data_IF_687893729331
#
_entry.id   IF_687893729331
#
_cell.length_a   1.000
_cell.length_b   1.000
_cell.length_c   1.000
_cell.angle_alpha   90.00
_cell.angle_beta   90.00
_cell.angle_gamma   90.00
#
_symmetry.space_group_name_H-M   'P 1'
#
loop_
_entity.id
_entity.type
_entity.pdbx_description
1 polymer ?
#
# COMPACT_ATOMS: atom_id res chain seq x y z
N UNK A 1 -16.92 -15.59 15.81
CA UNK A 1 -16.78 -17.21 15.27
C UNK A 1 -15.19 -17.45 15.00
N UNK A 2 -14.91 -16.86 13.57
CA UNK A 2 -13.42 -17.05 13.69
C UNK A 2 -12.45 -16.36 14.10
N UNK A 3 -13.32 -15.16 14.77
CA UNK A 3 -12.22 -14.02 15.62
C UNK A 3 -11.50 -15.04 16.77
N UNK A 4 -12.78 -15.45 17.52
CA UNK A 4 -12.19 -16.42 18.84
C UNK A 4 -11.13 -17.52 18.07
N UNK A 5 -11.90 -18.40 17.23
CA UNK A 5 -10.64 -19.39 16.65
C UNK A 5 -9.45 -19.14 16.82
N UNK A 6 -9.24 -17.50 15.85
CA UNK A 6 -7.88 -17.15 15.25
C UNK A 6 -7.28 -16.85 16.79
N UNK A 7 -7.72 -16.39 17.73
CA UNK A 7 -7.48 -15.93 19.11
C UNK A 7 -6.87 -17.11 19.64
N UNK A 8 -7.56 -18.11 20.03
CA UNK A 8 -7.41 -19.11 20.51
C UNK A 8 -6.49 -20.41 19.83
N UNK A 9 -6.23 -20.32 18.82
CA UNK A 9 -5.42 -20.56 17.90
C UNK A 9 -3.75 -20.20 18.19
N UNK A 10 -3.93 -18.97 18.33
CA UNK A 10 -2.69 -18.01 18.59
C UNK A 10 -2.00 -18.17 20.05
N UNK A 11 -2.60 -18.13 20.76
CA UNK A 11 -2.72 -18.33 22.36
C UNK A 11 -2.56 -19.85 22.64
N UNK A 12 -2.55 -21.05 21.80
CA UNK A 12 -2.13 -22.30 21.65
C UNK A 12 -1.04 -22.68 21.00
N UNK A 13 -0.72 -21.59 20.17
CA UNK A 13 0.63 -21.71 19.07
C UNK A 13 2.08 -21.39 19.90
N UNK A 14 1.65 -20.70 21.00
CA UNK A 14 3.33 -20.56 21.72
C UNK A 14 4.03 -19.70 20.70
N UNK A 15 5.57 -20.53 20.73
CA UNK A 15 7.00 -19.97 20.04
C UNK A 15 6.55 -20.91 18.73
N UNK A 16 5.26 -21.78 18.36
CA UNK A 16 5.26 -22.01 16.71
C UNK A 16 4.92 -20.55 15.67
N UNK A 17 5.63 -20.69 14.71
CA UNK A 17 5.18 -20.46 13.78
C UNK A 17 3.92 -21.16 12.51
N UNK A 18 3.02 -19.40 12.63
CA UNK A 18 1.41 -20.33 11.96
C UNK A 18 1.56 -19.54 10.52
N UNK A 19 1.30 -20.15 9.55
CA UNK A 19 1.00 -19.97 8.13
C UNK A 19 0.13 -19.80 7.74
N UNK A 20 -0.73 -18.92 7.66
CA UNK A 20 -1.98 -18.51 7.43
C UNK A 20 -3.05 -17.95 5.76
N UNK A 21 -3.04 -18.87 4.86
CA UNK A 21 -3.39 -18.87 3.54
C UNK A 21 -5.27 -18.22 3.66
N UNK A 22 -5.18 -16.68 3.39
CA UNK A 22 -6.33 -16.38 3.24
C UNK A 22 -6.76 -15.42 2.25
N UNK A 23 -8.07 -15.14 1.62
CA UNK A 23 -8.57 -13.94 0.78
C UNK A 23 -9.50 -12.71 1.98
N UNK A 24 -9.87 -13.32 3.26
CA UNK A 24 -10.51 -12.68 3.88
C UNK A 24 -9.52 -11.69 4.95
N UNK A 25 -8.87 -10.71 4.13
CA UNK A 25 -8.08 -9.82 4.57
C UNK A 25 -8.19 -8.89 5.95
N UNK A 26 -9.64 -8.98 5.93
CA UNK A 26 -9.97 -8.40 7.42
C UNK A 26 -10.05 -9.09 8.46
N UNK A 27 -9.73 -10.37 8.60
CA UNK A 27 -10.01 -11.47 9.57
C UNK A 27 -7.97 -11.26 10.33
N UNK A 28 -7.33 -11.16 9.29
CA UNK A 28 -5.68 -11.23 9.57
C UNK A 28 -4.98 -9.95 9.49
N UNK A 29 -5.92 -8.95 9.25
CA UNK A 29 -5.36 -7.98 9.46
C UNK A 29 -4.75 -7.18 11.07
N UNK A 30 -5.38 -7.50 11.81
CA UNK A 30 -5.26 -7.68 13.52
C UNK A 30 -4.58 -8.50 14.60
N UNK A 31 -3.83 -10.23 13.42
CA UNK A 31 -3.16 -10.83 13.87
C UNK A 31 -2.16 -11.18 13.24
N UNK A 32 -2.00 -11.31 11.99
CA UNK A 32 -0.72 -11.38 11.54
C UNK A 32 0.74 -10.53 11.70
N UNK A 33 1.83 -10.50 11.80
CA UNK A 33 3.16 -10.22 12.01
C UNK A 33 3.49 -9.83 11.14
N UNK A 34 3.54 -10.75 9.72
CA UNK A 34 4.36 -10.72 8.50
C UNK A 34 3.25 -11.53 7.52
N UNK A 35 3.32 -10.64 6.33
CA UNK A 35 2.56 -10.57 5.37
C UNK A 35 3.84 -11.08 3.64
N UNK A 36 3.11 -12.36 2.92
CA UNK A 36 3.93 -12.14 1.76
C UNK A 36 2.94 -12.29 0.79
N UNK A 37 3.46 -11.39 -0.18
CA UNK A 37 2.52 -11.45 -1.19
C UNK A 37 2.81 -12.32 -2.69
N UNK A 38 1.93 -13.01 -2.77
CA UNK A 38 2.59 -14.36 -3.92
C UNK A 38 1.22 -14.02 -5.09
N UNK A 39 1.82 -14.53 -6.08
CA UNK A 39 1.42 -13.62 -7.22
C UNK A 39 1.76 -14.15 -8.73
N UNK A 40 0.66 -15.54 -9.29
CA UNK A 40 0.94 -16.21 -10.06
C UNK A 40 2.03 -17.35 -9.82
N UNK A 41 2.75 -18.05 -8.87
CA UNK A 41 3.08 -19.03 -8.14
C UNK A 41 4.71 -18.35 -7.78
N UNK A 42 4.94 -17.04 -7.78
CA UNK A 42 5.98 -16.18 -7.51
C UNK A 42 5.70 -15.31 -6.33
N UNK A 43 6.16 -15.43 -5.43
CA UNK A 43 6.75 -14.49 -3.94
C UNK A 43 7.08 -13.24 -4.46
N UNK A 44 6.18 -12.17 -4.75
CA UNK A 44 6.73 -10.83 -5.39
C UNK A 44 7.40 -9.78 -3.79
N UNK A 45 6.92 -10.16 -2.48
CA UNK A 45 7.44 -9.53 -1.39
C UNK A 45 7.24 -10.32 -0.13
N UNK A 46 8.09 -9.94 0.91
CA UNK A 46 7.69 -10.35 2.52
C UNK A 46 7.93 -9.45 3.17
N UNK A 47 7.28 -8.86 3.85
CA UNK A 47 7.78 -7.82 5.09
C UNK A 47 6.64 -8.00 6.34
N UNK A 48 7.19 -7.38 7.10
CA UNK A 48 6.29 -7.10 8.50
C UNK A 48 4.61 -6.39 8.31
N UNK A 49 3.84 -6.48 9.05
CA UNK A 49 2.75 -5.66 8.98
C UNK A 49 3.34 -4.31 9.38
N UNK A 50 4.09 -4.24 10.48
CA UNK A 50 4.17 -2.58 11.02
C UNK A 50 5.32 -2.28 9.62
N UNK A 51 5.91 -2.53 8.57
CA UNK A 51 6.75 -1.96 8.06
C UNK A 51 5.88 -1.79 6.51
N UNK A 52 5.03 -2.93 6.49
CA UNK A 52 4.48 -2.83 5.04
C UNK A 52 3.40 -1.87 5.30
N UNK A 53 2.51 -1.06 6.49
CA UNK A 53 1.64 -0.20 6.93
C UNK A 53 2.29 0.96 7.31
N UNK A 54 3.13 0.91 7.47
CA UNK A 54 4.05 2.78 7.28
C UNK A 54 4.39 2.76 5.79
N UNK A 55 4.79 2.18 4.94
CA UNK A 55 5.09 2.71 3.52
C UNK A 55 4.30 2.76 2.65
N UNK A 56 2.82 2.20 3.08
CA UNK A 56 1.68 2.40 2.10
C UNK A 56 0.68 3.40 2.85
N UNK A 57 0.24 4.58 1.94
CA UNK A 57 -0.07 5.31 2.14
C UNK A 57 -1.56 5.92 0.80
N UNK A 58 -2.85 5.79 1.33
CA UNK A 58 -3.28 6.94 0.44
C UNK A 58 -3.38 8.52 0.55
N UNK A 59 -2.73 8.81 -0.36
CA UNK A 59 -2.45 10.47 -0.46
C UNK A 59 -4.10 11.24 -0.92
N UNK A 60 -4.36 12.60 -0.52
CA UNK A 60 -5.01 13.33 -0.83
C UNK A 60 -4.65 14.86 -1.49
N UNK A 61 -3.97 15.60 -2.02
CA UNK A 61 -3.66 16.65 -2.65
C UNK A 61 -4.67 17.59 -3.01
N UNK A 62 -4.41 18.51 -2.33
CA UNK A 62 -5.48 19.63 -2.29
C UNK A 62 -4.67 20.68 -3.24
N UNK A 63 -5.07 20.78 -4.47
CA UNK A 63 -4.43 22.66 -5.06
C UNK A 63 -5.46 22.98 -5.33
N UNK A 64 -4.73 24.43 -5.58
CA UNK A 64 -5.54 25.89 -5.63
C UNK A 64 -6.42 26.09 -7.12
N UNK A 65 -6.16 25.29 -7.89
CA UNK A 65 -6.42 25.01 -9.28
C UNK A 65 -7.27 23.63 -9.71
N UNK A 66 -7.56 22.97 -10.68
CA UNK A 66 -7.66 21.93 -11.11
C UNK A 66 -6.82 20.93 -11.01
N UNK A 67 -6.67 20.59 -10.52
CA UNK A 67 -5.56 19.31 -10.20
C UNK A 67 -5.32 18.17 -11.38
N UNK A 68 -4.13 18.22 -11.44
CA UNK A 68 -3.73 17.32 -13.06
C UNK A 68 -2.41 16.33 -11.88
N UNK A 69 -2.41 15.36 -12.93
CA UNK A 69 -1.32 14.33 -12.64
C UNK A 69 -0.10 14.89 -13.34
N UNK A 70 1.25 14.74 -12.62
CA UNK A 70 2.51 15.03 -13.12
C UNK A 70 2.97 14.39 -14.37
N UNK A 71 3.25 15.36 -15.54
CA UNK A 71 4.00 14.48 -16.87
C UNK A 71 4.90 13.15 -16.14
N UNK A 72 5.75 13.41 -16.16
CA UNK A 72 6.17 11.73 -15.17
C UNK A 72 5.83 11.65 -13.65
N UNK A 73 4.93 10.34 -13.22
CA UNK A 73 4.67 9.80 -12.09
C UNK A 73 5.78 9.10 -11.65
N UNK A 74 6.24 9.50 -10.38
CA UNK A 74 6.94 8.30 -9.62
C UNK A 74 7.08 6.81 -9.96
N UNK A 75 7.31 6.00 -10.01
CA UNK A 75 6.88 4.44 -9.78
C UNK A 75 6.29 3.85 -8.91
N UNK A 76 6.81 4.69 -7.40
CA UNK A 76 5.92 4.44 -6.35
C UNK A 76 4.83 5.09 -6.09
N UNK A 77 3.96 5.72 -6.85
CA UNK A 77 2.61 6.38 -6.89
C UNK A 77 1.92 5.10 -7.69
N UNK A 78 0.90 4.63 -7.13
CA UNK A 78 0.11 4.05 -7.89
C UNK A 78 -1.42 4.24 -8.35
N UNK A 79 -2.57 3.84 -8.80
CA UNK A 79 -3.51 4.38 -8.94
C UNK A 79 -4.14 6.24 -8.81
N UNK A 80 -2.84 6.87 -9.41
CA UNK A 80 -3.24 8.11 -9.80
C UNK A 80 -4.51 8.73 -10.30
N UNK A 81 -5.42 9.18 -9.95
CA UNK A 81 -6.63 10.10 -10.27
C UNK A 81 -6.62 11.31 -9.73
N UNK A 82 -7.14 12.08 -10.83
CA UNK A 82 -7.56 13.69 -10.42
C UNK A 82 -8.75 13.76 -10.62
N UNK A 83 -9.66 14.12 -9.82
CA UNK A 83 -11.37 14.61 -9.29
C UNK A 83 -11.09 16.16 -8.83
N UNK A 84 -11.62 17.24 -9.46
CA UNK A 84 -11.89 18.50 -9.99
C UNK A 84 -10.25 19.07 -9.43
N UNK A 85 -10.15 19.96 -7.65
CA UNK A 85 -8.91 20.37 -7.12
C UNK A 85 -8.01 19.29 -6.72
N UNK A 86 -8.62 17.78 -6.46
CA UNK A 86 -8.18 16.95 -5.86
C UNK A 86 -6.98 15.98 -7.10
N UNK A 87 -5.92 15.57 -6.27
CA UNK A 87 -5.23 14.72 -6.71
C UNK A 87 -5.09 13.35 -5.58
N UNK A 88 -5.88 12.52 -6.31
CA UNK A 88 -5.38 11.10 -5.35
C UNK A 88 -4.48 9.90 -5.81
N UNK A 89 -3.59 9.35 -5.43
CA UNK A 89 -2.98 7.87 -5.40
C UNK A 89 -2.44 7.38 -3.95
N UNK A 90 -1.90 5.95 -4.66
CA UNK A 90 -1.26 5.47 -3.55
C UNK A 90 0.07 5.58 -3.34
N UNK A 91 0.90 6.03 -2.31
CA UNK A 91 2.15 6.25 -2.47
C UNK A 91 2.74 4.47 -1.52
N UNK A 92 3.42 4.06 -2.28
CA UNK A 92 4.29 2.69 -1.69
C UNK A 92 5.50 2.89 -0.55
N UNK A 93 5.81 4.07 -1.11
CA UNK A 93 7.19 4.42 -0.25
C UNK A 93 7.10 5.74 0.24
N UNK A 94 6.43 5.41 1.18
CA UNK A 94 5.77 6.92 1.65
C UNK A 94 7.30 7.19 2.88
N UNK A 95 7.76 8.24 3.12
CA UNK A 95 8.19 8.73 4.97
C UNK A 95 8.10 10.41 4.70
N UNK A 96 7.76 10.11 6.27
CA UNK A 96 7.35 11.88 6.67
C UNK A 96 8.87 12.57 6.40
N UNK A 97 9.80 12.17 6.62
CA UNK A 97 11.27 13.46 5.95
C UNK A 97 11.26 13.83 4.61
N UNK A 98 10.62 12.96 3.80
CA UNK A 98 10.75 13.45 1.98
C UNK A 98 9.15 13.73 1.47
N UNK A 99 8.66 13.40 1.80
CA UNK A 99 7.26 12.82 1.24
C UNK A 99 6.27 14.48 0.68
N UNK A 100 6.71 15.34 1.59
CA UNK A 100 5.97 16.42 1.32
C UNK A 100 6.62 17.68 0.56
N UNK A 101 8.09 17.15 0.16
CA UNK A 101 8.92 17.70 -0.48
C UNK A 101 8.38 17.20 -1.86
N UNK A 102 8.83 16.06 -1.72
CA UNK A 102 8.59 15.46 -3.36
C UNK A 102 7.51 15.78 -3.81
N UNK A 103 5.92 15.76 -3.17
CA UNK A 103 4.67 15.92 -3.96
C UNK A 103 4.42 17.53 -4.04
N UNK A 104 5.53 18.27 -3.34
CA UNK A 104 5.52 19.84 -3.78
C UNK A 104 6.28 20.20 -4.61
N UNK A 105 7.18 19.44 -5.40
CA UNK A 105 8.16 19.67 -6.49
C UNK A 105 7.48 19.04 -7.84
N UNK A 106 6.73 18.00 -7.61
CA UNK A 106 6.07 17.37 -8.92
C UNK A 106 4.56 17.97 -9.38
N UNK A 107 3.78 18.46 -8.11
CA UNK A 107 2.36 19.17 -7.83
C UNK A 107 2.37 20.38 -7.80
N UNK A 108 2.05 21.47 -9.09
CA UNK A 108 1.73 22.49 -8.54
C UNK A 108 0.63 23.13 -8.36
N UNK A 109 0.63 24.07 -7.08
CA UNK A 109 -0.16 24.77 -6.23
C UNK A 109 -0.87 23.99 -4.93
N UNK A 110 0.28 23.37 -4.48
CA UNK A 110 -0.07 22.68 -3.30
C UNK A 110 -0.86 23.48 -2.39
N UNK A 111 -1.78 23.12 -1.57
CA UNK A 111 -2.71 23.61 -0.55
C UNK A 111 -2.66 23.08 0.64
N UNK A 112 -3.35 21.63 0.49
CA UNK A 112 -3.24 21.12 1.70
C UNK A 112 -2.46 19.09 0.88
N UNK A 113 -2.07 18.59 1.37
CA UNK A 113 -1.36 17.19 1.83
C UNK A 113 -2.03 16.13 2.88
N UNK A 114 -2.85 15.36 2.39
CA UNK A 114 -3.51 14.50 3.62
C UNK A 114 -2.73 12.78 3.36
N UNK A 115 -1.95 12.16 4.07
CA UNK A 115 -1.61 10.81 3.84
C UNK A 115 -2.35 9.87 4.99
N UNK A 116 -2.87 8.80 4.69
CA UNK A 116 -3.84 8.38 5.18
C UNK A 116 -3.50 6.63 5.22
N UNK A 117 -3.20 6.42 6.56
CA UNK A 117 -2.84 4.61 6.16
C UNK A 117 -3.87 4.16 5.71
N UNK A 118 -3.70 2.75 5.27
CA UNK A 118 -3.88 2.10 4.30
C UNK A 118 -4.78 0.66 5.27
N UNK A 119 -5.59 0.09 5.45
CA UNK A 119 -6.05 -1.90 5.42
C UNK A 119 -5.60 -2.44 4.69
N UNK A 120 -4.89 -3.68 5.30
CA UNK A 120 -4.18 -4.70 4.26
C UNK A 120 -4.96 -5.04 3.23
N UNK A 121 -6.71 -4.71 3.23
CA UNK A 121 -7.39 -5.28 2.01
C UNK A 121 -6.90 -4.11 1.13
N UNK A 122 -7.15 -2.81 1.47
CA UNK A 122 -6.98 -2.19 0.79
C UNK A 122 -5.46 -1.94 -0.28
N UNK A 123 -4.44 -1.96 0.51
CA UNK A 123 -3.10 -2.48 0.15
C UNK A 123 -2.83 -3.70 -0.83
N UNK A 124 -3.61 -4.88 -0.39
CA UNK A 124 -3.59 -5.99 -1.81
C UNK A 124 -4.24 -5.70 -2.83
N UNK A 125 -5.68 -5.12 -3.05
CA UNK A 125 -6.08 -4.53 -3.67
C UNK A 125 -5.26 -3.58 -4.77
N UNK A 126 -4.79 -2.92 -4.44
CA UNK A 126 -3.75 -1.41 -5.45
C UNK A 126 -2.70 -2.75 -5.72
N UNK A 127 -2.04 -3.40 -5.13
CA UNK A 127 -1.06 -4.34 -5.50
C UNK A 127 -1.60 -5.27 -6.46
N UNK A 128 -2.60 -5.96 -6.36
CA UNK A 128 -3.67 -6.85 -7.74
C UNK A 128 -3.48 -6.10 -8.49
N UNK A 129 -3.96 -4.84 -8.76
CA UNK A 129 -4.75 -4.10 -9.78
C UNK A 129 -3.00 -3.82 -10.60
N UNK A 130 -1.94 -3.19 -9.91
CA UNK A 130 -0.68 -2.70 -10.57
C UNK A 130 -0.12 -4.06 -10.88
N UNK A 131 -0.18 -5.52 -11.12
CA UNK A 131 -0.04 -6.71 -11.20
C UNK A 131 -0.25 -6.65 -12.23
N UNK A 132 -1.74 -6.32 -12.84
CA UNK A 132 -1.91 -6.48 -13.90
C UNK A 132 -1.87 -5.73 -15.57
N UNK A 133 -1.19 -4.56 -14.69
CA UNK A 133 -0.59 -3.52 -15.82
C UNK A 133 0.72 -3.71 -16.21
N UNK A 134 1.19 -5.04 -16.31
CA UNK A 134 2.56 -5.58 -16.99
C UNK A 134 3.66 -5.64 -15.91
N UNK A 135 4.59 -6.53 -16.52
CA UNK A 135 5.85 -7.48 -15.30
C UNK A 135 6.73 -6.50 -15.24
N UNK A 136 7.35 -5.55 -16.10
CA UNK A 136 8.21 -4.65 -15.91
C UNK A 136 7.93 -3.57 -14.80
N UNK A 137 6.83 -3.15 -15.21
CA UNK A 137 6.12 -1.80 -14.64
C UNK A 137 5.62 -2.47 -13.12
N UNK A 138 5.49 -3.59 -13.06
CA UNK A 138 4.91 -4.17 -11.88
C UNK A 138 6.06 -4.31 -10.81
N UNK A 139 7.29 -4.96 -11.32
CA UNK A 139 8.46 -5.01 -10.04
C UNK A 139 9.08 -3.44 -9.29
N UNK A 140 9.06 -2.75 -10.56
CA UNK A 140 9.28 -1.22 -9.78
C UNK A 140 8.21 -0.76 -9.14
N UNK A 141 6.97 -0.87 -9.67
CA UNK A 141 5.47 -0.15 -8.57
C UNK A 141 6.00 -0.79 -7.26
N UNK A 142 6.21 -2.14 -7.14
CA UNK A 142 5.21 -2.78 -5.86
C UNK A 142 6.79 -2.90 -4.90
N UNK A 143 8.20 -2.08 -5.40
CA UNK A 143 9.39 -1.65 -4.44
C UNK A 143 9.81 -3.06 -4.26
N UNK A 144 9.73 -4.29 -4.98
CA UNK A 144 10.37 -5.38 -4.97
C UNK A 144 11.54 -5.06 -5.32
N UNK A 145 12.96 -5.50 -4.17
CA UNK A 145 14.35 -5.53 -4.54
C UNK A 145 14.38 -6.81 -5.91
N UNK A 146 15.29 -5.97 -6.93
CA UNK A 146 15.57 -7.28 -8.14
C UNK A 146 16.68 -8.18 -7.27
#
# INVERSE_FOLDING_TARGET
MREEFMEELLRQAGEMTVLISSHELGEIDGVATHVAFLDEGKLLFEESMGDLTARFREVHVTTDREARPPGQLPRHWLDVKAMGNVLMFVDTRFSDDAFGEEVSSLVGGVRRIDAQPMALRSIFTTLARAARDGDEVRAARLGVRS
#
